data_IF_457865668820
#
_entry.id   IF_457865668820
#
_cell.length_a   1.000
_cell.length_b   1.000
_cell.length_c   1.000
_cell.angle_alpha   90.00
_cell.angle_beta   90.00
_cell.angle_gamma   90.00
#
_symmetry.space_group_name_H-M   'P 1'
#
loop_
_entity.id
_entity.type
_entity.pdbx_description
1 polymer ?
#
# COMPACT_ATOMS: atom_id res chain seq x y z
N UNK A 1 -20.00 -7.63 8.80
CA UNK A 1 -18.69 -7.86 8.79
C UNK A 1 -18.29 -6.98 7.54
N UNK A 2 -17.52 -6.14 7.93
CA UNK A 2 -17.73 -5.09 6.31
C UNK A 2 -16.11 -6.22 5.60
N UNK A 3 -16.30 -6.53 4.52
CA UNK A 3 -15.27 -7.46 3.83
C UNK A 3 -14.00 -6.67 3.37
N UNK A 4 -13.15 -7.19 3.54
CA UNK A 4 -11.54 -6.87 3.25
C UNK A 4 -11.27 -6.02 1.76
N UNK A 5 -11.06 -5.33 1.75
CA UNK A 5 -10.38 -5.22 0.02
C UNK A 5 -10.04 -6.16 -0.42
N UNK A 6 -10.00 -6.69 -1.33
CA UNK A 6 -9.40 -7.55 -2.17
C UNK A 6 -7.85 -7.08 -2.58
N UNK A 7 -6.77 -7.89 -2.27
CA UNK A 7 -5.53 -7.51 -2.31
C UNK A 7 -4.50 -8.39 -3.85
N UNK A 8 -4.31 -7.92 -4.89
CA UNK A 8 -3.45 -8.66 -6.04
C UNK A 8 -1.90 -8.20 -5.65
N UNK A 9 -1.44 -9.91 -6.19
CA UNK A 9 0.14 -10.00 -5.61
C UNK A 9 0.42 -11.16 -6.30
N UNK A 10 1.57 -11.44 -6.13
CA UNK A 10 1.98 -13.15 -6.74
C UNK A 10 2.57 -13.69 -4.90
N UNK A 11 2.37 -14.46 -5.02
CA UNK A 11 2.17 -15.68 -3.75
C UNK A 11 1.98 -15.02 -2.36
N UNK A 12 0.90 -13.74 -2.27
CA UNK A 12 0.31 -13.38 -1.17
C UNK A 12 0.10 -14.32 -0.23
N UNK A 13 0.11 -13.70 1.27
CA UNK A 13 -0.54 -13.64 2.33
C UNK A 13 -1.43 -13.45 2.71
N UNK A 14 -2.42 -13.88 4.08
CA UNK A 14 -3.12 -13.35 4.46
C UNK A 14 -3.21 -11.87 4.91
N UNK A 15 -1.90 -11.19 5.32
CA UNK A 15 -0.95 -9.67 5.80
C UNK A 15 -0.48 -9.15 4.61
N UNK A 16 -0.91 -9.50 3.47
CA UNK A 16 -0.37 -8.87 1.98
C UNK A 16 0.78 -8.70 1.62
N UNK A 17 1.76 -9.96 2.33
CA UNK A 17 2.96 -9.84 1.86
C UNK A 17 3.11 -10.83 0.82
N UNK A 18 4.37 -10.30 0.00
CA UNK A 18 4.41 -11.08 -1.57
C UNK A 18 5.50 -11.87 -1.54
N UNK A 19 5.34 -12.57 -2.77
CA UNK A 19 7.19 -12.72 -3.20
C UNK A 19 8.59 -12.09 -3.45
N UNK A 20 7.89 -10.61 -3.45
CA UNK A 20 9.38 -9.27 -3.76
C UNK A 20 9.44 -9.13 -2.18
N UNK A 21 8.85 -8.56 -1.10
CA UNK A 21 8.66 -8.24 -0.14
C UNK A 21 7.75 -8.61 1.01
N UNK A 22 8.27 -9.85 1.98
CA UNK A 22 7.82 -10.74 2.78
C UNK A 22 8.39 -10.60 4.06
N UNK A 23 9.18 -9.48 4.82
CA UNK A 23 9.72 -9.41 5.97
C UNK A 23 8.00 -9.44 6.90
N UNK A 24 8.41 -9.69 8.28
CA UNK A 24 7.56 -9.06 9.16
C UNK A 24 6.72 -7.79 8.62
N UNK A 25 7.06 -6.82 8.53
CA UNK A 25 6.99 -5.34 8.18
C UNK A 25 6.40 -5.01 7.04
N UNK A 26 6.27 -5.64 6.16
CA UNK A 26 5.85 -5.68 4.69
C UNK A 26 4.39 -6.00 4.85
N UNK A 27 3.91 -5.43 5.35
CA UNK A 27 2.25 -6.00 6.19
C UNK A 27 0.98 -4.75 5.31
N UNK A 28 1.44 -4.03 4.43
CA UNK A 28 0.69 -2.91 3.80
C UNK A 28 0.34 -3.46 2.56
N UNK A 29 -0.76 -2.92 1.72
CA UNK A 29 -1.28 -2.63 0.49
C UNK A 29 -1.39 -1.43 -0.02
N UNK A 30 -0.86 -1.05 -1.62
CA UNK A 30 -1.14 0.33 -1.88
C UNK A 30 -2.54 0.12 -3.12
N UNK A 31 -3.28 0.84 -2.76
CA UNK A 31 -4.48 1.09 -4.00
C UNK A 31 -3.95 2.14 -4.90
N UNK A 32 -3.72 1.67 -6.26
CA UNK A 32 -3.05 2.09 -7.40
C UNK A 32 -3.71 3.33 -8.21
N UNK A 33 -3.11 4.68 -8.70
CA UNK A 33 -3.95 5.56 -8.89
C UNK A 33 -4.54 5.56 -10.14
N UNK A 34 -4.03 4.81 -10.81
CA UNK A 34 -4.11 4.44 -12.48
C UNK A 34 -5.59 3.26 -12.20
N UNK A 35 -5.28 2.26 -11.41
CA UNK A 35 -6.70 1.23 -11.75
C UNK A 35 -7.67 1.14 -10.46
N UNK A 36 -7.65 1.57 -9.41
CA UNK A 36 -8.14 1.73 -8.07
C UNK A 36 -7.97 0.46 -7.39
N UNK A 37 -7.29 -0.66 -7.83
CA UNK A 37 -7.23 -1.96 -7.45
C UNK A 37 -5.75 -1.45 -6.03
N UNK A 38 -6.09 -2.53 -4.91
CA UNK A 38 -4.75 -2.92 -4.11
C UNK A 38 -3.81 -3.98 -4.49
N UNK A 39 -2.85 -3.38 -4.85
CA UNK A 39 -1.16 -4.67 -4.83
C UNK A 39 -0.69 -4.48 -3.67
N UNK A 40 -0.18 -5.56 -3.26
CA UNK A 40 0.97 -5.38 -2.14
C UNK A 40 2.64 -4.64 -2.47
N UNK A 41 2.70 -4.75 -3.81
CA UNK A 41 3.66 -3.79 -4.32
C UNK A 41 3.76 -3.09 -5.51
N UNK A 42 4.65 -2.32 -5.93
CA UNK A 42 5.10 -2.25 -7.57
C UNK A 42 5.08 -2.61 -8.55
N UNK A 43 5.94 -4.05 -7.60
CA UNK A 43 5.94 -5.22 -8.31
C UNK A 43 5.17 -5.99 -9.07
N UNK A 44 4.39 -6.00 -7.85
CA UNK A 44 3.32 -7.02 -8.27
C UNK A 44 2.06 -6.60 -8.97
N UNK A 45 2.24 -4.91 -9.44
CA UNK A 45 1.26 -4.72 -10.41
C UNK A 45 1.84 -4.37 -11.78
N UNK A 46 3.56 -4.13 -11.40
CA UNK A 46 3.88 -4.40 -12.92
C UNK A 46 3.85 -5.90 -13.45
N UNK A 47 4.02 -6.73 -12.85
CA UNK A 47 3.79 -8.26 -13.35
C UNK A 47 2.30 -8.48 -13.69
N UNK A 48 1.52 -7.86 -12.99
CA UNK A 48 -0.23 -8.49 -12.87
C UNK A 48 -1.14 -7.40 -14.05
N UNK A 49 -1.05 -6.27 -13.61
CA UNK A 49 -2.06 -5.18 -13.72
C UNK A 49 -1.94 -4.69 -15.59
N UNK A 50 -0.81 -5.38 -16.27
CA UNK A 50 -0.95 -5.47 -17.77
C UNK A 50 -0.89 -4.18 -18.19
N UNK A 51 -0.73 -2.81 -17.41
CA UNK A 51 -0.77 -1.38 -17.81
C UNK A 51 0.23 -0.52 -17.26
N UNK A 52 1.53 0.39 -17.20
CA UNK A 52 1.72 1.20 -16.23
C UNK A 52 1.05 2.12 -14.91
N UNK A 53 1.76 2.02 -14.28
CA UNK A 53 1.37 2.50 -13.05
C UNK A 53 1.20 4.06 -12.94
N UNK A 54 0.50 5.24 -12.46
CA UNK A 54 -0.03 6.22 -12.14
C UNK A 54 0.29 6.97 -10.33
N UNK A 55 0.99 7.88 -10.47
CA UNK A 55 0.88 8.14 -9.02
C UNK A 55 -0.45 9.25 -8.53
N UNK A 56 -0.57 8.91 -7.03
CA UNK A 56 -1.58 10.30 -6.77
C UNK A 56 -0.92 10.95 -6.39
N UNK A 57 -1.53 12.35 -6.97
CA UNK A 57 -1.62 13.23 -7.11
C UNK A 57 -1.54 14.43 -5.60
N UNK A 58 -0.73 15.10 -5.26
CA UNK A 58 -0.81 15.76 -3.94
C UNK A 58 -1.90 15.88 -3.32
N UNK A 59 -3.17 16.78 -4.31
CA UNK A 59 -3.93 17.44 -3.93
C UNK A 59 -5.15 16.05 -3.57
N UNK A 60 -4.60 14.95 -3.89
CA UNK A 60 -5.63 13.94 -3.16
C UNK A 60 -4.98 12.65 -2.37
N UNK A 61 -3.93 13.41 -1.04
CA UNK A 61 -3.77 12.58 -0.51
C UNK A 61 -4.57 12.69 0.87
N UNK A 62 -5.97 13.07 0.96
CA UNK A 62 -7.13 12.63 1.43
C UNK A 62 -7.85 10.86 1.26
N UNK A 63 -7.31 10.49 0.00
CA UNK A 63 -7.53 9.46 -0.32
C UNK A 63 -7.35 7.94 0.23
N UNK A 64 -8.18 7.27 0.64
CA UNK A 64 -8.05 5.90 1.16
C UNK A 64 -7.09 5.06 0.34
N UNK A 65 -5.80 4.94 0.41
CA UNK A 65 -5.18 4.40 -0.65
C UNK A 65 -4.21 3.56 0.31
N UNK A 66 -4.01 3.29 1.54
CA UNK A 66 -2.98 2.20 1.82
C UNK A 66 -3.84 1.37 2.95
N UNK A 67 -3.72 -0.12 2.79
CA UNK A 67 -4.71 -0.98 3.53
C UNK A 67 -3.34 -1.16 4.66
N UNK A 68 -3.82 -1.68 5.71
CA UNK A 68 -2.86 -2.28 6.83
C UNK A 68 -3.32 -3.43 6.44
N UNK A 69 -2.42 -4.55 6.30
CA UNK A 69 -2.19 -6.28 6.31
C UNK A 69 -2.33 -7.08 7.44
N UNK A 70 -2.69 -6.71 8.43
CA UNK A 70 -2.79 -6.77 9.80
C UNK A 70 -4.28 -6.69 10.07
N UNK A 71 -4.76 -5.67 10.23
CA UNK A 71 -6.10 -5.23 10.64
C UNK A 71 -6.77 -5.22 9.39
N UNK A 72 -6.28 -4.99 8.55
CA UNK A 72 -7.86 -4.77 7.52
C UNK A 72 -7.68 -3.22 7.58
N UNK A 73 -7.28 -2.35 8.14
CA UNK A 73 -7.53 -1.26 8.39
C UNK A 73 -7.24 0.31 6.76
N UNK A 74 -8.32 0.47 6.09
CA UNK A 74 -7.76 1.69 5.49
C UNK A 74 -7.18 3.01 5.70
N UNK A 75 -6.30 3.72 5.13
CA UNK A 75 -5.95 4.88 5.85
C UNK A 75 -5.53 5.49 4.47
N UNK A 76 -6.24 6.70 4.55
CA UNK A 76 -5.46 8.09 3.78
C UNK A 76 -3.84 7.99 3.33
N UNK A 77 -3.65 8.80 2.37
CA UNK A 77 -2.52 8.24 2.31
C UNK A 77 -1.85 9.43 3.18
N UNK A 78 -2.17 10.59 3.62
CA UNK A 78 -2.15 11.26 4.32
C UNK A 78 -1.57 10.92 5.71
N UNK A 79 -2.40 10.33 5.98
CA UNK A 79 -2.76 9.54 7.46
C UNK A 79 -1.51 8.20 7.58
N UNK A 80 -1.16 7.84 6.71
CA UNK A 80 0.37 6.71 6.39
C UNK A 80 1.27 7.62 6.34
N UNK A 81 1.69 8.42 5.94
CA UNK A 81 2.69 9.66 5.47
C UNK A 81 3.23 9.81 7.04
N UNK A 82 1.95 10.33 8.02
CA UNK A 82 2.08 10.91 9.37
C UNK A 82 2.48 9.73 10.67
N UNK A 83 2.75 8.33 9.83
CA UNK A 83 2.13 7.04 10.77
C UNK A 83 3.11 7.06 11.63
N UNK A 84 4.12 7.19 11.66
CA UNK A 84 5.29 6.97 11.91
C UNK A 84 5.88 5.65 12.07
N UNK A 85 5.78 5.02 10.93
CA UNK A 85 5.82 3.72 10.15
C UNK A 85 4.89 2.51 11.41
N UNK A 86 3.54 2.93 12.01
CA UNK A 86 3.02 2.37 12.54
C UNK A 86 1.49 2.42 12.25
N UNK A 87 0.81 1.01 12.29
CA UNK A 87 -0.98 1.35 11.82
C UNK A 87 -1.47 2.13 13.03
N UNK A 88 -2.32 3.25 12.95
CA UNK A 88 -2.90 4.39 13.94
C UNK A 88 -4.02 3.29 14.42
N UNK A 89 -4.30 2.11 14.07
CA UNK A 89 -5.53 1.26 14.55
C UNK A 89 -5.09 0.15 15.35
N UNK A 90 -4.41 -0.67 14.42
CA UNK A 90 -3.96 -1.79 15.62
C UNK A 90 -1.93 -1.99 16.11
N UNK A 91 -1.85 -0.71 15.69
CA UNK A 91 -0.01 -0.45 16.49
C UNK A 91 1.23 -1.05 15.43
N UNK A 92 0.00 -2.46 14.40
CA UNK A 92 1.27 -2.79 14.25
C UNK A 92 2.68 -2.54 13.03
N UNK A 93 3.63 -2.45 13.00
CA UNK A 93 4.63 -2.17 12.01
C UNK A 93 4.90 -2.37 10.45
N UNK A 94 4.95 -0.87 10.19
CA UNK A 94 5.76 -1.21 8.83
C UNK A 94 6.84 -0.55 8.01
N UNK A 95 7.44 -1.26 7.55
CA UNK A 95 8.60 -0.85 6.96
C UNK A 95 8.85 0.42 6.20
N UNK A 96 10.00 0.60 7.56
CA UNK A 96 10.47 2.12 6.61
C UNK A 96 11.17 2.69 5.48
N UNK A 97 11.36 1.25 5.27
CA UNK A 97 12.04 0.95 3.47
C UNK A 97 10.93 1.61 2.18
N UNK A 98 9.78 0.91 2.54
CA UNK A 98 8.22 1.68 1.71
C UNK A 98 9.02 3.03 1.05
N UNK A 99 9.59 3.75 2.01
CA UNK A 99 9.81 5.55 1.36
C UNK A 99 10.76 5.24 0.11
N UNK A 100 11.59 4.35 0.09
CA UNK A 100 12.62 4.33 -1.03
C UNK A 100 11.62 4.13 -2.52
N UNK A 101 10.62 3.71 -2.14
CA UNK A 101 9.26 3.38 -3.42
C UNK A 101 8.38 4.57 -3.62
N UNK A 102 8.34 5.61 -2.39
CA UNK A 102 6.86 6.44 -2.74
C UNK A 102 7.05 7.12 -3.87
N UNK A 103 8.10 6.93 -4.60
CA UNK A 103 7.92 8.10 -5.84
C UNK A 103 6.92 7.16 -7.10
N UNK A 104 6.78 5.95 -7.01
CA UNK A 104 5.55 4.94 -7.98
C UNK A 104 4.38 5.17 -7.49
N UNK A 105 4.15 5.31 -6.16
CA UNK A 105 2.84 5.51 -5.54
C UNK A 105 2.34 6.91 -5.77
N UNK A 106 3.42 8.22 -4.84
CA UNK A 106 2.53 9.25 -4.53
C UNK A 106 3.57 10.35 -5.11
N UNK A 107 3.08 11.27 -5.50
CA UNK A 107 4.00 12.51 -6.13
C UNK A 107 4.64 12.78 -4.56
N UNK A 108 5.79 13.37 -4.58
CA UNK A 108 6.58 13.79 -3.49
C UNK A 108 6.87 15.35 -3.82
N UNK A 109 6.91 15.33 -2.38
CA UNK A 109 6.80 16.85 -1.77
C UNK A 109 8.12 17.38 -2.39
N UNK A 110 7.83 17.98 -3.61
CA UNK A 110 8.75 19.32 -4.10
C UNK A 110 9.43 20.30 -3.22
#
# INVERSE_FOLDING_TARGET
MEQRPKVHGLDLDAQTRCAHWHSPLDVIAIRMACCGEYYACKDCHEALAGHPFAVWPRNQWATKAVLCGVCGTEMTIAAYMASGYACPDCGAGFNPGCRNHYQFYFEAIG
#
